data_IF_773318725501
#
_entry.id   IF_773318725501
#
_cell.length_a   1.000
_cell.length_b   1.000
_cell.length_c   1.000
_cell.angle_alpha   90.00
_cell.angle_beta   90.00
_cell.angle_gamma   90.00
#
_symmetry.space_group_name_H-M   'P 1'
#
loop_
_entity.id
_entity.type
_entity.pdbx_description
1 polymer ?
#
# COMPACT_ATOMS: atom_id res chain seq x y z
N UNK A 1 -6.05 7.38 1.73
CA UNK A 1 -5.42 8.31 1.00
C UNK A 1 -4.70 7.85 -0.33
N UNK A 2 -5.07 9.54 -1.42
CA UNK A 2 -4.89 8.76 -2.86
C UNK A 2 -4.29 9.69 -3.82
N UNK A 3 -3.10 9.25 -4.37
CA UNK A 3 -2.30 9.90 -4.75
C UNK A 3 -2.30 11.01 -5.97
N UNK A 4 -2.02 11.81 -6.58
CA UNK A 4 -2.22 12.18 -7.83
C UNK A 4 -1.82 11.12 -8.66
N UNK A 5 -2.77 11.62 -10.16
CA UNK A 5 -2.83 10.37 -11.02
C UNK A 5 -1.23 10.56 -11.39
N UNK A 6 -0.77 9.30 -12.42
CA UNK A 6 0.53 9.03 -12.58
C UNK A 6 0.47 8.67 -14.21
N UNK A 7 0.88 9.28 -15.08
CA UNK A 7 0.74 9.58 -16.32
C UNK A 7 1.42 8.00 -16.92
N UNK A 8 1.07 7.43 -17.80
CA UNK A 8 1.63 6.36 -18.36
C UNK A 8 1.91 7.10 -20.25
N UNK A 9 3.22 6.67 -20.23
CA UNK A 9 3.22 7.05 -21.35
C UNK A 9 3.86 6.13 -22.87
N UNK A 10 3.41 4.85 -22.22
CA UNK A 10 3.89 3.30 -23.17
C UNK A 10 2.93 2.44 -22.59
N UNK A 11 1.84 1.50 -23.01
CA UNK A 11 0.85 0.68 -22.35
C UNK A 11 2.19 -0.39 -22.11
N UNK A 12 1.37 -0.91 -21.14
CA UNK A 12 2.45 -2.32 -20.38
C UNK A 12 3.78 -1.46 -19.61
N UNK A 13 4.28 -0.44 -19.02
CA UNK A 13 5.06 0.02 -18.57
C UNK A 13 4.87 -0.61 -16.86
N UNK A 14 5.91 -1.25 -16.49
CA UNK A 14 5.96 -2.37 -15.16
C UNK A 14 6.24 -0.93 -14.31
N UNK A 15 6.01 -1.23 -13.09
CA UNK A 15 6.30 -0.55 -12.08
C UNK A 15 6.56 -0.94 -10.36
N UNK A 16 7.39 -0.33 -9.43
CA UNK A 16 7.59 -0.96 -8.21
C UNK A 16 6.80 0.35 -7.67
N UNK A 17 6.32 0.34 -6.35
CA UNK A 17 5.61 0.76 -5.79
C UNK A 17 6.20 0.46 -4.16
N UNK A 18 6.89 1.18 -3.51
CA UNK A 18 7.70 0.81 -2.09
C UNK A 18 7.34 1.69 -1.05
N UNK A 19 7.07 1.79 0.34
CA UNK A 19 6.42 2.38 0.92
C UNK A 19 6.73 1.87 2.59
N UNK A 20 7.22 2.32 3.39
CA UNK A 20 7.00 1.85 5.12
C UNK A 20 6.00 2.23 5.73
N UNK A 21 5.60 0.77 6.33
CA UNK A 21 4.44 0.60 7.35
C UNK A 21 5.35 0.60 8.95
N UNK A 22 4.05 1.17 9.83
CA UNK A 22 4.28 1.15 11.08
C UNK A 22 2.71 0.85 11.54
N UNK A 23 2.92 -0.03 12.44
CA UNK A 23 1.40 -0.58 13.11
C UNK A 23 1.50 -0.99 14.53
N UNK A 24 0.55 -0.02 15.03
CA UNK A 24 0.36 -0.18 17.01
C UNK A 24 -0.90 -0.56 17.24
N UNK A 25 -1.11 -2.13 18.40
CA UNK A 25 -2.69 -2.11 18.73
C UNK A 25 -2.44 -3.34 18.96
N UNK A 26 -3.99 -3.84 19.25
CA UNK A 26 -4.10 -5.13 19.47
C UNK A 26 -5.57 -5.57 18.46
N UNK A 27 -5.91 -4.79 17.97
CA UNK A 27 -7.30 -5.20 17.42
C UNK A 27 -7.44 -4.51 15.88
N UNK A 28 -6.30 -4.25 15.50
CA UNK A 28 -5.38 -3.82 13.85
C UNK A 28 -6.86 -4.51 12.67
N UNK A 29 -7.44 -3.34 12.07
CA UNK A 29 -8.02 -3.42 10.78
C UNK A 29 -6.91 -3.73 10.06
N UNK A 30 -7.49 -3.46 7.97
CA UNK A 30 -6.61 -3.93 7.10
C UNK A 30 -6.17 -2.34 6.88
N UNK A 31 -4.66 -2.62 5.96
CA UNK A 31 -3.88 -1.45 5.37
C UNK A 31 -4.34 -2.54 3.77
N UNK A 32 -4.82 -1.63 2.37
CA UNK A 32 -4.65 -2.16 1.41
C UNK A 32 -4.49 -1.04 0.65
N UNK A 33 -3.60 -1.64 -0.63
CA UNK A 33 -3.05 -0.64 -1.46
C UNK A 33 -3.61 -1.04 -2.95
N UNK A 34 -4.37 0.19 -3.51
CA UNK A 34 -5.33 0.18 -4.98
C UNK A 34 -4.99 0.48 -5.72
N UNK A 35 -4.52 -0.29 -7.00
CA UNK A 35 -4.36 0.68 -8.09
C UNK A 35 -5.75 0.99 -9.22
N UNK A 36 -6.16 2.32 -9.33
CA UNK A 36 -7.28 2.68 -10.43
C UNK A 36 -6.96 3.19 -11.96
N UNK A 37 -7.28 2.47 -12.45
CA UNK A 37 -7.00 2.35 -14.11
C UNK A 37 -8.11 2.09 -14.69
N UNK A 38 -8.46 2.79 -15.61
CA UNK A 38 -10.15 2.56 -16.91
C UNK A 38 -10.89 1.96 -15.98
N UNK A 39 -11.27 2.94 -14.95
CA UNK A 39 -12.75 2.88 -14.24
C UNK A 39 -12.59 1.37 -13.54
N UNK A 40 -11.61 0.48 -13.56
CA UNK A 40 -11.08 -0.97 -12.85
C UNK A 40 -10.33 -0.47 -11.49
N UNK A 41 -10.85 -1.04 -10.40
CA UNK A 41 -9.82 -0.96 -9.13
C UNK A 41 -9.22 -2.75 -9.03
N UNK A 42 -7.87 -2.21 -9.03
CA UNK A 42 -6.92 -3.34 -9.01
C UNK A 42 -6.26 -3.94 -7.35
N UNK A 43 -6.60 -4.93 -6.07
CA UNK A 43 -5.34 -4.81 -5.42
C UNK A 43 -4.34 -5.11 -5.84
N UNK A 44 -3.47 -4.38 -5.38
CA UNK A 44 -1.85 -4.38 -5.29
C UNK A 44 -1.13 -5.01 -4.28
N UNK A 45 -1.38 -4.83 -3.09
CA UNK A 45 -0.80 -5.49 -2.06
C UNK A 45 -2.02 -5.16 -0.41
N UNK A 46 -1.67 -6.04 0.67
CA UNK A 46 -1.82 -6.31 1.60
C UNK A 46 -1.60 -6.61 2.92
N UNK A 47 -2.23 -5.73 3.97
CA UNK A 47 -1.60 -6.58 5.53
C UNK A 47 -2.89 -6.61 6.11
N UNK A 48 -3.35 -7.86 5.90
CA UNK A 48 -4.62 -8.39 6.97
C UNK A 48 -4.51 -8.11 8.77
N UNK A 49 -4.75 -7.23 9.14
CA UNK A 49 -4.89 -6.66 10.75
C UNK A 49 -4.68 -8.08 11.67
N UNK A 50 -5.42 -9.31 11.44
CA UNK A 50 -5.63 -10.50 11.84
C UNK A 50 -3.37 -11.32 11.77
N UNK A 51 -2.81 -10.87 10.78
CA UNK A 51 -1.96 -11.19 10.45
C UNK A 51 -0.68 -10.36 11.27
N UNK A 52 -0.45 -9.32 11.70
CA UNK A 52 -0.37 -8.28 12.80
C UNK A 52 -0.04 -9.10 14.01
N UNK A 53 1.17 -9.56 14.52
CA UNK A 53 1.24 -9.54 16.44
C UNK A 53 0.90 -8.83 16.90
N UNK A 54 -0.18 -9.34 18.25
CA UNK A 54 -0.62 -8.29 19.44
C UNK A 54 0.40 -7.16 20.16
N UNK A 55 -0.17 -5.97 19.76
CA UNK A 55 1.05 -5.05 20.42
C UNK A 55 1.26 -3.92 18.88
N UNK A 56 1.31 -4.82 17.79
CA UNK A 56 1.77 -4.21 16.41
C UNK A 56 3.15 -4.50 16.21
N UNK A 57 3.38 -3.99 15.43
CA UNK A 57 5.02 -3.85 14.84
C UNK A 57 6.25 -3.28 15.79
N UNK A 58 7.40 -3.76 15.97
CA UNK A 58 8.47 -3.46 17.29
C UNK A 58 9.02 -2.07 16.01
N UNK A 59 9.14 -2.19 14.60
CA UNK A 59 9.89 -1.28 13.61
C UNK A 59 9.12 -0.72 12.65
N UNK A 60 9.09 -0.25 12.19
CA UNK A 60 8.61 0.10 10.64
C UNK A 60 9.39 -1.22 9.70
N UNK A 61 8.09 -1.59 8.55
CA UNK A 61 8.13 -2.40 7.97
C UNK A 61 8.28 -1.96 6.71
N UNK A 62 9.29 -2.72 5.72
CA UNK A 62 9.22 -2.14 4.20
C UNK A 62 7.89 -3.32 3.11
N UNK A 63 6.90 -2.41 2.79
CA UNK A 63 6.10 -3.17 1.64
C UNK A 63 6.90 -2.35 0.40
N UNK A 64 6.39 -3.66 -0.50
CA UNK A 64 6.64 -3.50 -1.93
C UNK A 64 5.98 -4.44 -3.10
N UNK A 65 5.64 -3.75 -4.09
CA UNK A 65 4.56 -4.37 -4.90
C UNK A 65 4.61 -4.07 -6.08
N UNK A 66 4.95 -4.58 -7.48
CA UNK A 66 5.08 -4.65 -8.71
C UNK A 66 3.64 -4.74 -9.55
N UNK A 67 3.72 -4.00 -10.17
CA UNK A 67 2.46 -4.14 -11.49
C UNK A 67 2.78 -3.89 -12.93
N UNK A 68 1.61 -3.73 -13.39
CA UNK A 68 1.86 -2.85 -15.11
C UNK A 68 0.62 -2.19 -14.84
N UNK A 69 0.87 -1.01 -15.95
CA UNK A 69 0.08 -0.21 -16.08
C UNK A 69 0.04 0.22 -18.08
N UNK A 70 -1.24 0.06 -18.34
CA UNK A 70 -1.33 0.57 -19.71
C UNK A 70 -2.03 1.74 -19.93
N UNK A 71 -2.22 2.59 -18.62
CA UNK A 71 -2.64 4.00 -19.26
C UNK A 71 -2.24 4.40 -17.84
N UNK A 72 -3.05 6.01 -17.87
CA UNK A 72 -2.87 6.70 -16.79
C UNK A 72 -3.39 6.15 -15.33
N UNK A 73 -2.73 5.89 -14.26
CA UNK A 73 -3.85 5.46 -13.13
C UNK A 73 -3.65 6.04 -11.47
N UNK A 74 -4.28 5.72 -10.68
CA UNK A 74 -3.84 6.22 -9.23
C UNK A 74 -3.97 5.15 -8.16
N UNK A 75 -2.97 5.37 -7.31
CA UNK A 75 -3.03 4.45 -6.11
C UNK A 75 -3.51 4.99 -5.00
N UNK A 76 -4.24 4.06 -4.20
CA UNK A 76 -4.86 4.11 -3.14
C UNK A 76 -4.16 3.56 -1.90
N UNK A 77 -4.11 4.32 -0.45
CA UNK A 77 -3.82 3.78 0.41
C UNK A 77 -5.06 3.66 1.21
N UNK A 78 -5.86 2.36 1.37
CA UNK A 78 -7.02 2.31 2.15
C UNK A 78 -6.76 1.57 3.63
N UNK A 79 -7.25 2.64 4.80
CA UNK A 79 -7.01 2.01 5.90
C UNK A 79 -8.53 1.75 6.62
N UNK A 80 -8.83 0.40 6.47
CA UNK A 80 -10.30 -0.28 7.05
C UNK A 80 -9.75 -0.72 8.37
N UNK A 81 -10.97 0.20 9.31
CA UNK A 81 -11.41 -0.20 10.83
C UNK A 81 -11.60 -1.98 10.92
N UNK A 82 -11.14 -2.57 12.33
CA UNK A 82 -12.21 -3.63 12.85
C UNK A 82 -13.66 -3.64 13.18
N UNK A 83 -13.58 -2.81 13.82
CA UNK A 83 -14.54 -2.31 14.67
C UNK A 83 -14.69 -0.64 15.27
N UNK A 84 -15.58 0.31 15.22
CA UNK A 84 -15.69 1.74 16.01
C UNK A 84 -15.69 1.12 17.50
N UNK A 85 -14.87 1.99 18.45
CA UNK A 85 -14.98 2.41 19.36
C UNK A 85 -13.59 0.68 19.78
N UNK A 86 -13.00 0.39 19.37
CA UNK A 86 -11.88 -0.35 19.38
C UNK A 86 -10.54 0.41 20.21
N UNK A 87 -9.84 -0.46 20.77
CA UNK A 87 -8.24 0.20 21.40
C UNK A 87 -8.04 1.64 20.82
N UNK A 88 -6.91 1.62 20.97
CA UNK A 88 -6.27 2.87 20.27
C UNK A 88 -5.31 2.09 19.76
N UNK A 89 -5.42 2.52 17.64
CA UNK A 89 -4.62 1.23 17.02
C UNK A 89 -3.95 2.69 16.04
N UNK A 90 -2.66 3.06 15.64
CA UNK A 90 -2.20 3.55 15.32
C UNK A 90 -1.38 2.34 13.88
N UNK A 91 -2.13 3.24 12.89
CA UNK A 91 -1.22 3.10 11.37
C UNK A 91 -0.88 4.28 11.27
N UNK A 92 1.03 4.37 10.97
CA UNK A 92 1.18 4.88 9.69
C UNK A 92 1.95 4.47 8.50
N UNK A 93 2.17 5.19 7.43
CA UNK A 93 3.29 5.16 6.46
C UNK A 93 3.78 6.28 6.16
N UNK A 94 4.95 5.86 5.50
CA UNK A 94 5.96 7.20 5.58
C UNK A 94 6.97 6.00 4.27
N UNK A 95 7.66 7.17 3.55
CA UNK A 95 8.86 7.15 2.38
C UNK A 95 7.99 6.46 1.29
N UNK A 96 6.84 6.94 0.41
CA UNK A 96 6.48 6.20 -0.43
C UNK A 96 7.05 6.74 -1.91
N UNK A 97 7.61 5.74 -2.50
CA UNK A 97 8.48 5.68 -3.94
C UNK A 97 7.59 4.89 -4.55
N UNK A 98 7.46 5.50 -6.01
CA UNK A 98 7.11 4.60 -7.46
C UNK A 98 8.21 4.42 -8.00
N UNK A 99 8.20 3.97 -8.33
CA UNK A 99 9.67 3.75 -9.80
C UNK A 99 8.57 2.92 -11.12
N UNK A 100 9.15 3.67 -12.01
CA UNK A 100 8.90 3.03 -13.44
C UNK A 100 10.43 1.50 -13.36
N UNK A 101 9.89 0.69 -13.86
CA UNK A 101 10.57 -0.79 -14.20
C UNK A 101 9.80 -1.78 -12.80
N UNK A 102 11.72 -3.05 -12.72
CA UNK A 102 11.02 -3.57 -11.73
C UNK A 102 11.40 -3.51 -10.49
N UNK A 103 10.95 -3.71 -9.53
CA UNK A 103 11.33 -3.84 -8.15
C UNK A 103 12.59 -4.25 -8.28
N UNK A 104 13.82 -3.64 -8.27
CA UNK A 104 15.30 -4.11 -8.26
C UNK A 104 15.56 -3.83 -6.90
N UNK A 105 15.73 -4.86 -5.92
CA UNK A 105 17.05 -4.11 -4.47
C UNK A 105 17.86 -3.41 -5.07
N UNK A 106 17.96 -2.45 -4.13
CA UNK A 106 18.90 -1.54 -3.64
C UNK A 106 19.47 -2.94 -4.19
N UNK A 107 21.44 -2.79 -4.79
CA UNK A 107 22.29 -3.44 -4.49
C UNK A 107 23.16 -3.41 -3.68
#
# INVERSE_FOLDING_TARGET
IQSPPVIVREAGTKFCLEFYFYVKGNDLGNLVVYKFENDRTDKLWELLGSDVPKGGSENWQNARTRFIASSDFLIYFEAQRKAVGAAVEAMAIDDVQLREGGCLGCP
#
